data_IF_326315076297
#
_entry.id   IF_326315076297
#
_cell.length_a   1.000
_cell.length_b   1.000
_cell.length_c   1.000
_cell.angle_alpha   90.00
_cell.angle_beta   90.00
_cell.angle_gamma   90.00
#
_symmetry.space_group_name_H-M   'P 1'
#
loop_
_entity.id
_entity.type
_entity.pdbx_description
1 polymer ?
#
# COMPACT_ATOMS: atom_id res chain seq x y z
N UNK A 1 18.35 12.26 6.42
CA UNK A 1 19.11 12.02 5.13
C UNK A 1 18.35 9.99 4.86
N UNK A 2 17.39 9.38 3.93
CA UNK A 2 16.81 8.74 3.73
C UNK A 2 18.30 7.41 3.53
N UNK A 3 18.30 6.43 4.05
CA UNK A 3 19.17 5.55 3.57
C UNK A 3 18.97 4.70 3.28
N UNK A 4 19.65 3.47 2.38
CA UNK A 4 19.37 2.99 1.22
C UNK A 4 19.80 1.63 1.48
N UNK A 5 19.22 0.48 1.02
CA UNK A 5 19.98 -1.10 1.34
C UNK A 5 19.29 -1.47 0.40
N UNK A 6 19.98 -2.81 -0.48
CA UNK A 6 19.45 -3.79 -0.68
C UNK A 6 19.10 -5.02 0.69
N UNK A 7 17.73 -5.25 0.60
CA UNK A 7 17.77 -6.45 1.58
C UNK A 7 17.90 -7.88 0.98
N UNK A 8 18.99 -9.05 0.91
CA UNK A 8 18.98 -9.85 0.10
C UNK A 8 18.11 -11.18 1.03
N UNK A 9 17.30 -11.78 0.02
CA UNK A 9 16.36 -13.07 0.90
C UNK A 9 16.99 -14.19 0.54
N UNK A 10 16.60 -15.27 1.57
CA UNK A 10 16.70 -16.41 1.67
C UNK A 10 16.53 -17.17 0.41
N UNK A 11 15.61 -16.70 -0.57
CA UNK A 11 15.30 -17.43 -1.98
C UNK A 11 16.18 -16.77 -3.33
N UNK A 12 17.35 -15.86 -2.82
CA UNK A 12 17.78 -15.17 -3.43
C UNK A 12 17.98 -13.84 -3.88
N UNK A 13 16.50 -13.13 -3.66
CA UNK A 13 15.91 -11.94 -4.85
C UNK A 13 16.72 -11.05 -3.52
N UNK A 14 16.50 -9.89 -4.36
CA UNK A 14 16.90 -9.06 -3.78
C UNK A 14 16.20 -7.85 -3.52
N UNK A 15 15.75 -7.33 -2.39
CA UNK A 15 14.87 -5.70 -2.45
C UNK A 15 15.41 -4.46 -1.77
N UNK A 16 15.31 -3.40 -3.03
CA UNK A 16 16.06 -2.18 -3.01
C UNK A 16 15.09 -2.15 -1.99
N UNK A 17 15.32 -0.90 -0.40
CA UNK A 17 14.83 -0.92 1.17
C UNK A 17 15.25 0.66 1.25
N UNK A 18 14.51 1.45 2.17
CA UNK A 18 14.48 2.64 2.03
C UNK A 18 14.09 2.42 3.76
N UNK A 19 15.04 3.59 4.65
CA UNK A 19 14.52 3.77 5.91
C UNK A 19 15.24 5.30 6.08
N UNK A 20 13.86 6.40 6.79
CA UNK A 20 14.37 7.18 6.89
C UNK A 20 15.13 7.75 7.98
N UNK A 21 15.73 6.83 8.68
CA UNK A 21 16.72 7.12 9.45
C UNK A 21 16.55 6.56 11.13
N UNK A 22 17.57 5.66 11.36
CA UNK A 22 17.32 5.10 13.35
C UNK A 22 17.02 6.22 13.80
N UNK A 23 16.41 5.59 14.70
CA UNK A 23 15.43 7.14 15.68
C UNK A 23 15.30 5.95 17.12
N UNK A 24 16.05 5.94 17.83
CA UNK A 24 16.16 5.46 19.45
C UNK A 24 14.71 6.14 20.24
N UNK A 25 14.39 7.39 19.58
CA UNK A 25 13.29 7.99 20.22
C UNK A 25 11.73 7.63 19.08
N UNK A 26 12.13 7.36 18.44
CA UNK A 26 10.65 7.29 17.38
C UNK A 26 9.64 6.74 18.03
N UNK A 27 8.21 7.72 18.49
CA UNK A 27 7.49 6.54 18.67
C UNK A 27 6.95 5.16 18.14
N UNK A 28 6.40 5.48 16.52
CA UNK A 28 6.40 4.17 15.89
C UNK A 28 7.15 4.24 15.08
N UNK A 29 7.32 2.90 14.33
CA UNK A 29 8.10 2.64 12.82
C UNK A 29 6.78 2.30 11.82
N UNK A 30 6.77 3.24 10.99
CA UNK A 30 5.74 3.22 10.08
C UNK A 30 6.59 2.33 8.23
N UNK A 31 5.77 1.22 8.31
CA UNK A 31 6.03 0.50 6.98
C UNK A 31 5.09 1.08 5.71
N UNK A 32 5.58 1.61 5.17
CA UNK A 32 4.84 2.63 3.84
C UNK A 32 5.10 1.59 2.02
N UNK A 33 3.99 0.90 2.11
CA UNK A 33 3.43 0.17 0.63
C UNK A 33 3.04 1.15 -0.33
N UNK A 34 3.70 1.02 -1.19
CA UNK A 34 4.12 1.98 -2.39
C UNK A 34 2.70 2.16 -2.92
N UNK A 35 2.30 2.61 -3.57
CA UNK A 35 0.95 2.19 -5.20
C UNK A 35 1.55 1.58 -6.44
N UNK A 36 0.67 1.54 -7.33
CA UNK A 36 1.70 1.02 -8.62
C UNK A 36 0.89 1.62 -9.66
N UNK A 37 2.00 2.17 -10.85
CA UNK A 37 3.38 1.54 -10.41
C UNK A 37 4.22 3.42 -9.75
N UNK A 38 5.26 2.85 -8.98
CA UNK A 38 6.32 3.18 -8.03
C UNK A 38 7.59 2.40 -8.20
N UNK A 39 8.68 3.11 -7.92
CA UNK A 39 9.57 2.67 -7.24
C UNK A 39 9.90 1.91 -5.84
N UNK A 40 8.97 2.52 -5.08
CA UNK A 40 9.67 1.95 -3.38
C UNK A 40 9.94 2.90 -2.73
N UNK A 41 10.82 4.12 -3.15
CA UNK A 41 11.05 5.22 -3.01
C UNK A 41 10.02 6.02 -1.66
N UNK A 42 10.47 6.29 -0.78
CA UNK A 42 9.47 6.86 0.30
C UNK A 42 8.95 8.80 -0.31
N UNK A 43 8.19 8.75 -0.33
CA UNK A 43 7.08 10.08 -1.24
C UNK A 43 7.79 11.44 0.16
N UNK A 44 8.02 12.52 -0.52
CA UNK A 44 8.56 13.65 0.41
C UNK A 44 7.49 14.16 1.45
N UNK A 45 6.26 14.17 1.22
CA UNK A 45 4.98 14.14 1.71
C UNK A 45 4.49 13.25 3.10
N UNK A 46 4.90 12.19 2.32
CA UNK A 46 4.96 10.82 3.77
C UNK A 46 6.21 11.49 4.70
N UNK A 47 7.18 11.36 4.58
CA UNK A 47 8.40 11.50 5.41
C UNK A 47 8.09 13.00 5.85
N UNK A 48 7.71 14.19 5.31
CA UNK A 48 7.25 15.16 6.31
C UNK A 48 6.64 15.01 7.49
N UNK A 49 5.27 14.26 6.96
CA UNK A 49 4.13 14.29 7.60
C UNK A 49 4.95 12.70 9.30
N UNK A 50 5.94 12.11 8.78
CA UNK A 50 6.07 11.00 9.92
C UNK A 50 7.49 11.93 10.93
N UNK A 51 7.89 12.71 10.23
CA UNK A 51 9.00 13.46 10.72
C UNK A 51 8.49 14.07 12.28
N UNK A 52 7.45 15.15 11.23
CA UNK A 52 6.82 16.09 12.40
C UNK A 52 5.78 14.95 13.33
N UNK A 53 5.81 13.54 13.61
CA UNK A 53 5.18 12.66 14.93
C UNK A 53 5.89 11.51 15.20
N UNK A 54 7.21 12.44 15.01
CA UNK A 54 8.70 11.32 15.80
C UNK A 54 8.41 9.59 15.27
N UNK A 55 7.75 9.79 13.73
CA UNK A 55 7.36 8.11 13.42
C UNK A 55 8.76 8.26 12.28
N UNK A 56 9.75 6.52 12.67
CA UNK A 56 10.01 6.10 11.60
C UNK A 56 9.85 5.75 10.22
N UNK A 57 10.26 6.03 9.22
CA UNK A 57 9.46 5.03 7.85
C UNK A 57 10.26 3.93 7.23
N UNK A 58 10.16 2.93 7.00
CA UNK A 58 10.54 2.40 6.26
C UNK A 58 9.81 1.90 4.91
N UNK A 59 10.21 1.89 3.74
CA UNK A 59 9.32 1.54 3.16
C UNK A 59 10.49 0.35 1.71
N UNK A 60 9.84 -0.23 0.60
CA UNK A 60 10.78 -0.57 -0.32
C UNK A 60 10.18 -0.86 -2.11
N UNK A 61 10.86 -1.10 -2.34
CA UNK A 61 10.18 -1.32 -3.83
C UNK A 61 9.56 -3.27 -3.78
N UNK A 62 8.30 -3.36 -4.12
CA UNK A 62 7.55 -4.36 -4.33
C UNK A 62 8.64 -5.57 -5.82
N UNK A 63 8.64 -6.77 -5.41
CA UNK A 63 8.99 -7.47 -7.10
C UNK A 63 8.86 -6.79 -7.95
N UNK A 64 9.51 -6.69 -8.70
CA UNK A 64 10.04 -5.80 -9.92
C UNK A 64 9.65 -4.46 -10.39
N UNK A 65 9.94 -3.80 -8.69
CA UNK A 65 9.63 -1.99 -8.53
C UNK A 65 11.43 -1.58 -8.20
N UNK A 66 11.61 -0.40 -8.66
CA UNK A 66 12.48 0.34 -8.14
C UNK A 66 14.11 -0.17 -7.92
N UNK A 67 14.14 -1.23 -8.86
CA UNK A 67 15.57 -2.17 -8.70
C UNK A 67 15.61 -3.41 -7.72
N UNK A 68 14.50 -3.48 -7.05
CA UNK A 68 14.13 -4.98 -6.38
C UNK A 68 14.30 -6.21 -7.62
N UNK A 69 14.32 -7.68 -7.43
CA UNK A 69 14.35 -8.54 -7.98
C UNK A 69 12.49 -8.95 -8.22
N UNK A 70 12.73 -9.70 -9.25
CA UNK A 70 11.14 -9.96 -10.00
C UNK A 70 10.62 -11.32 -8.86
N UNK A 71 9.84 -11.51 -8.96
CA UNK A 71 9.09 -12.82 -8.40
C UNK A 71 7.48 -12.85 -9.46
N UNK A 72 7.74 -13.35 -10.55
CA UNK A 72 6.45 -13.16 -11.39
C UNK A 72 5.48 -15.00 -10.69
N UNK A 73 4.20 -14.50 -10.75
CA UNK A 73 3.05 -15.41 -9.75
C UNK A 73 3.13 -15.38 -8.44
N UNK A 74 3.76 -14.41 -7.81
CA UNK A 74 3.29 -13.57 -6.79
C UNK A 74 2.17 -13.53 -6.26
N UNK A 75 1.24 -13.68 -5.44
CA UNK A 75 0.17 -13.42 -4.64
C UNK A 75 0.48 -11.91 -3.56
N UNK A 76 -0.52 -11.61 -3.46
CA UNK A 76 -0.50 -10.60 -1.98
C UNK A 76 -0.08 -11.06 -0.96
N UNK A 77 0.13 -11.91 -0.45
CA UNK A 77 0.31 -12.82 1.04
C UNK A 77 1.63 -12.47 1.06
N UNK A 78 2.30 -12.74 -0.30
CA UNK A 78 3.61 -12.64 -0.59
C UNK A 78 4.45 -11.29 -0.23
N UNK A 79 3.78 -10.06 0.06
CA UNK A 79 4.78 -9.32 0.66
C UNK A 79 4.84 -9.36 1.89
N UNK A 80 4.22 -10.36 2.77
CA UNK A 80 4.24 -10.63 4.22
C UNK A 80 5.78 -11.16 4.87
N UNK A 81 6.41 -11.74 3.74
CA UNK A 81 7.67 -12.64 3.73
C UNK A 81 8.49 -10.80 3.78
N UNK A 82 8.20 -10.28 2.22
CA UNK A 82 9.30 -9.46 2.30
C UNK A 82 9.31 -8.77 2.94
N UNK A 83 8.40 -8.06 3.79
CA UNK A 83 7.97 -6.92 4.88
C UNK A 83 8.91 -7.45 6.17
N UNK A 84 8.46 -8.24 6.32
CA UNK A 84 9.50 -8.94 7.18
C UNK A 84 11.03 -9.20 7.53
N UNK A 85 11.31 -9.49 6.35
CA UNK A 85 12.88 -9.30 5.90
C UNK A 85 13.30 -7.73 5.66
N UNK A 86 12.30 -7.27 5.23
CA UNK A 86 12.52 -5.25 5.20
C UNK A 86 12.97 -4.90 6.80
N UNK A 87 12.13 -5.54 7.71
CA UNK A 87 12.64 -4.96 9.24
C UNK A 87 12.92 -5.58 9.86
N UNK A 88 13.10 -6.54 9.78
CA UNK A 88 14.79 -7.50 10.25
C UNK A 88 16.13 -7.40 9.59
N UNK A 89 16.33 -6.12 8.60
CA UNK A 89 17.20 -6.01 7.80
C UNK A 89 17.39 -4.49 8.64
N UNK A 90 16.43 -4.13 8.97
CA UNK A 90 16.70 -2.27 9.69
C UNK A 90 16.42 -2.65 11.23
N UNK A 91 16.43 -3.69 11.77
CA UNK A 91 16.39 -4.08 13.10
C UNK A 91 14.58 -3.81 13.87
N UNK A 92 14.03 -4.32 13.06
CA UNK A 92 12.16 -3.41 13.31
C UNK A 92 11.56 -4.44 13.86
N UNK A 93 11.63 -4.63 14.95
CA UNK A 93 10.38 -5.79 15.40
C UNK A 93 8.39 -5.68 15.26
N UNK A 94 8.50 -4.56 15.51
CA UNK A 94 6.91 -3.84 15.50
C UNK A 94 6.80 -2.65 14.98
N UNK A 95 6.01 -2.81 13.69
CA UNK A 95 5.79 -1.84 12.92
C UNK A 95 4.05 -1.39 12.86
N UNK A 96 3.29 -0.39 12.16
CA UNK A 96 2.74 -0.04 12.07
C UNK A 96 3.03 -0.11 10.45
N UNK A 97 1.53 -0.87 9.42
CA UNK A 97 1.74 -0.94 8.54
C UNK A 97 0.20 0.11 7.69
N UNK A 98 0.83 1.37 6.11
CA UNK A 98 0.15 1.96 5.35
C UNK A 98 0.47 1.41 4.02
N UNK A 99 -0.78 1.71 3.21
CA UNK A 99 -0.29 1.44 1.61
C UNK A 99 -1.61 2.15 1.10
N UNK A 100 -1.02 3.04 0.05
CA UNK A 100 -1.92 3.52 -0.73
C UNK A 100 -1.80 2.93 -2.11
N UNK A 101 -3.63 3.13 -3.06
CA UNK A 101 -3.81 2.03 -4.05
C UNK A 101 -3.18 0.55 -4.20
N UNK A 102 -2.57 0.28 -4.96
CA UNK A 102 -1.97 -0.84 -5.01
C UNK A 102 -1.15 -1.08 -3.92
N UNK A 103 -0.33 -0.38 -3.19
CA UNK A 103 -0.22 -0.53 -1.77
C UNK A 103 -0.79 -1.03 -0.32
N UNK A 104 -2.27 -0.80 -0.50
CA UNK A 104 -3.10 -1.21 0.27
C UNK A 104 -3.56 -2.49 0.47
N UNK A 105 -3.54 -3.50 -0.22
CA UNK A 105 -3.58 -4.62 -0.43
C UNK A 105 -2.88 -5.51 0.10
N UNK A 106 -1.52 -5.08 0.28
CA UNK A 106 -0.03 -5.08 1.04
C UNK A 106 0.26 -5.07 2.57
N UNK A 107 -0.59 -3.99 2.43
CA UNK A 107 -0.64 -3.62 3.91
C UNK A 107 -1.84 -4.33 5.21
N UNK A 108 -2.72 -4.73 4.16
CA UNK A 108 -3.44 -5.97 4.81
C UNK A 108 -3.05 -7.42 4.83
N UNK A 109 -1.94 -7.55 3.79
CA UNK A 109 -1.60 -8.62 4.42
C UNK A 109 -0.63 -9.11 5.45
N UNK A 110 0.40 -7.61 5.10
CA UNK A 110 0.89 -7.46 6.73
C UNK A 110 0.26 -7.60 8.24
N UNK A 111 -0.79 -6.83 8.41
CA UNK A 111 -1.42 -7.37 9.27
C UNK A 111 -2.57 -8.79 9.57
N UNK A 112 -2.67 -9.35 8.55
CA UNK A 112 -3.19 -10.47 8.40
C UNK A 112 -2.22 -11.59 9.17
N UNK A 113 -0.86 -11.63 8.09
CA UNK A 113 -0.12 -13.05 8.36
C UNK A 113 1.28 -11.98 9.52
N UNK A 114 1.28 -11.44 9.58
CA UNK A 114 2.28 -10.83 11.11
C UNK A 114 1.65 -9.95 12.04
N UNK A 115 0.72 -10.68 12.66
CA UNK A 115 -0.21 -10.40 13.69
C UNK A 115 0.57 -10.10 14.93
N UNK A 116 2.00 -10.73 15.66
CA UNK A 116 2.75 -10.39 16.63
C UNK A 116 3.59 -9.24 16.23
N UNK A 117 3.87 -8.74 14.84
CA UNK A 117 4.59 -7.52 14.21
C UNK A 117 3.87 -6.25 13.86
N UNK A 118 2.59 -6.52 13.34
CA UNK A 118 1.98 -5.00 12.94
C UNK A 118 0.57 -4.58 14.02
N UNK A 119 0.81 -3.47 14.45
CA UNK A 119 0.41 -2.90 15.43
C UNK A 119 -0.92 -1.96 14.69
N UNK A 120 -0.95 -2.19 13.70
CA UNK A 120 -2.15 -1.68 12.98
C UNK A 120 -1.99 -1.28 11.87
N UNK A 121 -3.01 -0.83 10.72
CA UNK A 121 -2.65 -0.96 9.33
C UNK A 121 -4.05 0.23 8.70
N UNK A 122 -3.35 1.22 7.99
CA UNK A 122 -4.40 1.96 6.96
C UNK A 122 -4.29 1.53 5.74
N UNK A 123 -5.03 1.52 5.26
CA UNK A 123 -5.36 1.32 3.38
C UNK A 123 -6.09 2.56 3.44
N UNK A 124 -5.22 3.60 1.84
CA UNK A 124 -5.66 4.16 1.59
C UNK A 124 -6.18 4.04 -0.02
N UNK A 125 -7.20 4.10 -0.31
CA UNK A 125 -7.75 4.10 -2.21
C UNK A 125 -7.46 2.70 -2.31
N UNK A 126 -7.87 1.95 -1.53
CA UNK A 126 -7.29 0.37 -1.56
C UNK A 126 -8.46 -0.27 -2.88
N UNK A 127 -7.90 -1.04 -2.97
CA UNK A 127 -8.38 -2.49 -4.03
C UNK A 127 -9.22 -3.37 -3.30
N UNK A 128 -10.19 -4.00 -3.18
CA UNK A 128 -10.95 -5.13 -2.52
C UNK A 128 -10.05 -6.32 -3.45
N UNK A 129 -10.25 -7.91 -2.62
CA UNK A 129 -10.03 -8.72 -3.19
C UNK A 129 -10.57 -9.19 -4.37
N UNK A 130 -10.96 -9.50 -5.74
CA UNK A 130 -11.44 -9.92 -6.52
C UNK A 130 -12.38 -10.97 -6.43
N UNK A 131 -13.75 -10.63 -6.52
CA UNK A 131 -14.89 -11.41 -5.93
C UNK A 131 -16.13 -11.39 -7.10
N UNK A 132 -17.51 -11.62 -7.28
CA UNK A 132 -18.54 -11.85 -7.78
C UNK A 132 -19.73 -11.30 -6.28
N UNK A 133 -18.94 -10.97 -5.19
CA UNK A 133 -20.24 -10.47 -4.30
C UNK A 133 -20.55 -8.96 -4.27
N UNK A 134 -19.89 -8.32 -5.25
CA UNK A 134 -20.29 -7.10 -5.50
C UNK A 134 -19.71 -7.00 -7.37
N UNK A 135 -20.15 -5.48 -7.83
CA UNK A 135 -19.37 -5.97 -9.23
C UNK A 135 -18.17 -5.04 -9.03
N UNK A 136 -17.34 -5.53 -9.00
CA UNK A 136 -15.77 -5.37 -8.45
C UNK A 136 -15.69 -4.00 -9.27
N UNK A 137 -15.73 -4.17 -10.88
CA UNK A 137 -15.24 -3.13 -11.83
C UNK A 137 -16.34 -1.69 -11.96
N UNK A 138 -17.16 -1.80 -11.28
CA UNK A 138 -18.17 -0.78 -11.60
C UNK A 138 -17.83 0.65 -10.56
N UNK A 139 -17.55 1.76 -11.50
CA UNK A 139 -17.24 3.20 -11.63
C UNK A 139 -15.46 2.97 -11.84
N UNK A 140 -15.20 2.07 -12.24
CA UNK A 140 -13.80 1.80 -12.28
C UNK A 140 -13.76 2.68 -13.90
N UNK A 141 -12.82 3.89 -14.15
CA UNK A 141 -12.49 4.27 -15.57
C UNK A 141 -11.88 3.81 -16.40
N UNK A 142 -10.62 2.88 -16.14
CA UNK A 142 -9.60 2.23 -16.97
C UNK A 142 -9.84 1.16 -16.29
N UNK A 143 -10.41 0.18 -16.60
CA UNK A 143 -10.55 -1.07 -15.96
C UNK A 143 -9.83 -2.15 -16.60
N UNK A 144 -9.47 -1.70 -17.93
CA UNK A 144 -9.16 -2.72 -19.15
C UNK A 144 -7.49 -3.72 -18.57
N UNK A 145 -6.75 -3.07 -17.93
CA UNK A 145 -5.38 -3.84 -16.99
C UNK A 145 -5.94 -4.77 -16.16
N UNK A 146 -6.51 -4.75 -15.33
CA UNK A 146 -7.18 -5.35 -14.51
C UNK A 146 -8.05 -6.23 -15.22
N UNK A 147 -9.00 -6.37 -16.29
CA UNK A 147 -9.62 -7.29 -16.98
C UNK A 147 -8.96 -8.51 -17.62
N UNK A 148 -7.96 -7.45 -18.06
CA UNK A 148 -6.74 -8.61 -18.81
C UNK A 148 -6.56 -9.48 -17.79
N UNK A 149 -5.87 -9.14 -16.58
CA UNK A 149 -5.08 -9.88 -15.28
C UNK A 149 -5.95 -10.76 -15.16
N UNK A 150 -7.54 -11.43 -15.32
CA UNK A 150 -8.12 -11.79 -14.81
C UNK A 150 -7.94 -13.08 -15.94
N UNK A 151 -7.54 -13.13 -16.95
CA UNK A 151 -7.16 -14.30 -17.48
C UNK A 151 -5.81 -14.04 -18.22
N UNK A 152 -4.77 -14.11 -16.76
CA UNK A 152 -3.03 -14.11 -16.39
C UNK A 152 -2.52 -12.99 -17.18
N UNK A 153 -1.11 -13.32 -16.50
CA UNK A 153 -0.16 -12.18 -16.74
C UNK A 153 0.17 -12.26 -18.26
N UNK A 154 0.27 -13.29 -19.46
CA UNK A 154 0.47 -12.85 -20.84
C UNK A 154 -0.68 -11.74 -21.64
N UNK A 155 -1.81 -11.94 -20.62
CA UNK A 155 -3.29 -11.27 -21.30
C UNK A 155 -2.93 -9.95 -20.72
N UNK A 156 -2.58 -9.49 -19.55
CA UNK A 156 -2.03 -7.95 -19.07
C UNK A 156 -0.85 -7.78 -19.49
N UNK A 157 -0.14 -8.39 -20.09
CA UNK A 157 1.41 -8.00 -20.48
C UNK A 157 0.84 -7.15 -22.26
N UNK A 158 0.43 -7.97 -22.52
CA UNK A 158 -0.58 -8.12 -24.03
C UNK A 158 -1.56 -6.35 -24.20
N UNK A 159 -1.84 -6.36 -23.09
CA UNK A 159 -2.61 -4.77 -23.03
C UNK A 159 -1.97 -3.93 -22.50
N UNK A 160 -1.08 -4.02 -22.01
CA UNK A 160 0.21 -3.26 -21.99
C UNK A 160 0.50 -1.99 -23.22
N UNK A 161 0.74 -3.11 -24.03
CA UNK A 161 0.70 -2.56 -25.52
C UNK A 161 0.29 -1.32 -26.11
N UNK A 162 -0.80 -1.13 -25.69
CA UNK A 162 -1.95 -0.68 -26.42
C UNK A 162 -2.69 0.08 -25.12
N UNK A 163 -2.17 0.20 -24.00
CA UNK A 163 -2.92 0.65 -22.81
C UNK A 163 -2.68 2.44 -23.14
N UNK A 164 -3.57 2.99 -22.97
CA UNK A 164 -3.48 4.43 -22.53
C UNK A 164 -3.86 4.86 -21.60
N UNK A 165 -3.34 5.84 -21.22
CA UNK A 165 -3.68 7.28 -19.82
C UNK A 165 -5.19 7.51 -20.24
N UNK A 166 -6.29 7.22 -19.47
CA UNK A 166 -7.06 8.65 -19.45
C UNK A 166 -7.15 9.20 -18.03
N UNK A 167 -7.31 10.53 -18.45
CA UNK A 167 -7.49 11.58 -17.73
C UNK A 167 -8.57 12.02 -16.86
N UNK A 168 -9.56 11.31 -17.32
CA UNK A 168 -10.54 11.37 -16.54
C UNK A 168 -10.92 10.36 -15.51
N UNK A 169 -10.09 9.47 -15.00
CA UNK A 169 -9.75 8.58 -14.36
C UNK A 169 -9.71 9.40 -12.62
N UNK A 170 -9.07 10.91 -12.77
CA UNK A 170 -8.71 11.84 -11.88
C UNK A 170 -9.31 13.22 -12.01
N UNK A 171 -9.92 13.54 -10.47
CA UNK A 171 -10.94 14.71 -10.34
C UNK A 171 -10.00 15.60 -10.89
N UNK A 172 -10.43 16.77 -10.78
CA UNK A 172 -9.78 17.97 -10.66
C UNK A 172 -8.71 18.41 -9.10
N UNK A 173 -9.47 17.74 -7.95
CA UNK A 173 -9.08 18.20 -7.11
C UNK A 173 -6.97 16.64 -6.99
N UNK A 174 -7.27 15.52 -7.91
CA UNK A 174 -6.21 14.87 -7.84
C UNK A 174 -5.26 15.54 -8.57
N UNK A 175 -5.28 16.27 -9.61
CA UNK A 175 -4.19 17.35 -10.50
C UNK A 175 -4.04 17.75 -9.57
N UNK A 176 -4.73 18.89 -9.36
CA UNK A 176 -4.21 20.13 -8.19
C UNK A 176 -2.92 19.38 -6.83
N UNK A 177 -3.52 18.28 -6.25
CA UNK A 177 -2.62 17.67 -5.83
C UNK A 177 -1.34 16.79 -5.86
N UNK A 178 -1.40 16.64 -7.62
CA UNK A 178 -0.27 16.20 -8.33
C UNK A 178 0.84 17.57 -8.69
N UNK A 179 0.26 18.52 -8.70
CA UNK A 179 0.81 19.54 -9.53
C UNK A 179 1.38 20.68 -8.01
N UNK A 180 0.78 20.05 -6.68
CA UNK A 180 1.25 20.66 -5.53
C UNK A 180 1.35 20.00 -4.49
N UNK A 181 1.23 19.11 -3.47
CA UNK A 181 2.08 18.46 -2.45
C UNK A 181 2.32 16.93 -2.73
N UNK A 182 1.63 16.78 -3.35
CA UNK A 182 2.14 14.84 -3.95
C UNK A 182 2.61 15.21 -5.35
N UNK A 183 3.70 16.30 -5.80
CA UNK A 183 4.18 16.38 -7.09
C UNK A 183 5.56 15.12 -7.02
N UNK A 184 5.88 14.98 -5.84
CA UNK A 184 6.62 13.75 -6.14
C UNK A 184 6.03 12.64 -6.13
N UNK A 185 5.18 11.77 -6.05
CA UNK A 185 4.29 11.41 -6.34
C UNK A 185 4.68 10.97 -8.22
N UNK A 186 3.62 11.86 -8.74
CA UNK A 186 3.59 11.97 -10.20
C UNK A 186 5.55 11.94 -10.66
N UNK A 187 6.04 12.48 -10.15
CA UNK A 187 7.83 12.23 -10.60
C UNK A 187 8.77 10.65 -10.18
N UNK A 188 8.00 10.11 -9.25
CA UNK A 188 8.31 8.57 -8.76
C UNK A 188 7.79 7.55 -9.52
N UNK A 189 6.45 8.22 -10.08
CA UNK A 189 5.33 7.20 -11.37
C UNK A 189 6.85 7.29 -12.63
N UNK A 190 7.00 8.61 -12.89
CA UNK A 190 7.84 8.78 -14.26
C UNK A 190 9.21 8.01 -13.87
N UNK A 191 9.76 7.86 -12.89
CA UNK A 191 11.21 7.03 -12.33
C UNK A 191 10.84 6.03 -12.31
N UNK A 192 9.65 5.10 -12.12
CA UNK A 192 9.47 3.98 -12.55
C UNK A 192 9.33 3.40 -13.42
N UNK A 193 8.73 3.69 -14.59
CA UNK A 193 9.15 3.40 -16.27
C UNK A 193 10.80 2.99 -16.59
N UNK A 194 11.69 3.21 -16.00
CA UNK A 194 12.88 2.99 -16.02
C UNK A 194 12.89 1.25 -15.64
N UNK A 195 12.16 0.96 -14.93
CA UNK A 195 12.20 -0.30 -14.32
C UNK A 195 11.58 -1.56 -15.29
N UNK A 196 10.63 -0.65 -15.99
CA UNK A 196 9.68 -1.49 -16.96
C UNK A 196 7.92 -2.00 -16.48
N UNK A 197 7.41 -2.38 -16.66
CA UNK A 197 5.79 -2.27 -16.65
C UNK A 197 5.81 -3.72 -15.73
N UNK A 198 6.69 -4.59 -15.33
CA UNK A 198 6.91 -5.86 -14.87
C UNK A 198 5.88 -5.64 -14.08
N UNK A 199 6.38 -4.50 -12.72
CA UNK A 199 5.82 -4.79 -11.14
C UNK A 199 4.27 -4.75 -11.30
N UNK A 200 3.84 -3.69 -12.64
CA UNK A 200 2.57 -3.08 -12.69
C UNK A 200 1.52 -4.68 -12.73
N UNK A 201 2.33 -5.14 -13.59
CA UNK A 201 1.54 -6.51 -14.67
C UNK A 201 1.35 -7.74 -13.43
N UNK A 202 2.70 -7.65 -12.48
CA UNK A 202 2.45 -8.67 -11.39
C UNK A 202 1.54 -8.34 -10.44
N UNK A 203 1.43 -7.02 -9.97
CA UNK A 203 0.02 -6.39 -9.09
C UNK A 203 -1.35 -6.77 -9.77
N UNK A 204 -1.39 -6.14 -10.90
CA UNK A 204 -2.74 -6.25 -11.57
C UNK A 204 -3.29 -7.99 -11.66
N UNK A 205 -2.27 -8.66 -11.50
CA UNK A 205 -3.09 -10.74 -11.88
C UNK A 205 -3.04 -11.02 -10.18
N UNK A 206 -1.64 -10.37 -8.86
CA UNK A 206 -1.93 -10.64 -7.75
C UNK A 206 -3.45 -10.37 -7.11
N UNK A 207 -3.91 -9.21 -8.00
CA UNK A 207 -5.21 -8.27 -7.12
C UNK A 207 -6.34 -9.03 -8.17
N UNK A 208 -6.34 -9.39 -8.98
CA UNK A 208 -7.62 -10.23 -9.12
C UNK A 208 -7.40 -11.48 -9.57
N UNK A 209 -6.77 -12.37 -8.92
CA UNK A 209 -6.48 -13.62 -8.10
C UNK A 209 -6.47 -13.77 -6.42
N UNK A 210 -6.62 -14.90 -6.13
CA UNK A 210 -6.91 -15.63 -4.39
C UNK A 210 -5.41 -14.62 -3.74
N UNK A 211 -5.95 -13.94 -2.81
CA UNK A 211 -4.77 -12.95 -2.01
C UNK A 211 -4.14 -13.85 -1.54
N UNK A 212 -4.39 -14.99 -1.01
CA UNK A 212 -3.00 -16.21 -0.01
C UNK A 212 -3.60 -15.86 1.08
N UNK A 213 -4.29 -15.20 1.90
CA UNK A 213 -5.21 -14.64 3.19
C UNK A 213 -6.79 -14.80 3.11
N UNK A 214 -7.09 -14.49 4.29
CA UNK A 214 -8.50 -14.29 4.65
C UNK A 214 -8.94 -13.00 5.50
N UNK A 215 -9.63 -11.59 5.02
CA UNK A 215 -9.65 -11.02 5.34
C UNK A 215 -10.49 -10.85 7.10
N UNK A 216 -10.41 -11.72 7.54
CA UNK A 216 -11.20 -12.34 8.89
C UNK A 216 -9.76 -12.42 9.92
N UNK A 217 -8.49 -12.87 9.29
CA UNK A 217 -7.42 -12.90 9.96
C UNK A 217 -6.60 -12.16 10.31
N UNK A 218 -6.95 -10.95 9.71
CA UNK A 218 -6.54 -9.27 10.14
C UNK A 218 -7.17 -8.77 11.61
N UNK A 219 -6.16 -9.05 12.48
CA UNK A 219 -6.98 -8.88 13.93
C UNK A 219 -6.31 -7.38 14.71
N UNK A 220 -5.54 -6.95 14.06
CA UNK A 220 -5.18 -5.11 14.32
C UNK A 220 -5.87 -4.11 13.87
N UNK A 221 -6.28 -2.98 14.75
CA UNK A 221 -7.01 -2.00 14.08
C UNK A 221 -6.90 -1.61 12.88
N UNK A 222 -7.76 -1.45 11.77
CA UNK A 222 -7.66 -1.25 10.20
C UNK A 222 -8.14 0.03 9.95
N UNK A 223 -7.76 1.20 9.62
CA UNK A 223 -8.22 2.35 8.88
C UNK A 223 -8.45 2.50 7.80
N UNK A 224 -9.78 2.72 6.87
CA UNK A 224 -9.39 2.37 5.40
C UNK A 224 -9.98 4.05 5.19
N UNK A 225 -9.01 4.76 4.53
CA UNK A 225 -9.73 5.79 3.91
C UNK A 225 -9.94 6.07 2.36
N UNK A 226 -10.91 6.67 2.13
CA UNK A 226 -11.42 6.57 0.56
C UNK A 226 -11.87 7.75 -0.06
N UNK A 227 -11.70 8.24 -1.19
CA UNK A 227 -12.07 9.43 -2.04
C UNK A 227 -13.78 9.07 -2.40
N UNK A 228 -14.45 10.31 -2.39
CA UNK A 228 -15.80 9.51 -2.34
C UNK A 228 -15.91 9.41 -4.29
N UNK A 229 -15.10 10.29 -4.84
CA UNK A 229 -15.04 10.74 -5.64
C UNK A 229 -14.16 9.68 -6.73
N UNK A 230 -13.35 8.84 -6.31
CA UNK A 230 -12.19 8.20 -6.69
C UNK A 230 -13.29 7.29 -8.07
N UNK A 231 -12.33 7.22 -9.38
CA UNK A 231 -12.47 6.67 -10.43
C UNK A 231 -11.71 5.17 -10.53
N UNK A 232 -10.59 5.33 -10.12
CA UNK A 232 -9.31 4.45 -10.05
C UNK A 232 -9.74 3.08 -9.42
N UNK A 233 -9.95 3.12 -7.95
CA UNK A 233 -10.62 2.05 -7.28
C UNK A 233 -12.13 2.81 -6.27
N UNK A 234 -12.88 2.44 -7.02
CA UNK A 234 -14.41 2.91 -6.44
C UNK A 234 -14.25 2.71 -4.81
N UNK A 235 -15.26 3.80 -4.27
CA UNK A 235 -15.81 3.72 -3.11
C UNK A 235 -16.53 2.56 -2.40
N UNK A 236 -16.74 1.29 -3.38
CA UNK A 236 -17.87 0.04 -3.07
C UNK A 236 -16.31 -0.79 -2.38
N UNK A 237 -14.98 -0.92 -3.10
CA UNK A 237 -14.04 -1.55 -2.66
C UNK A 237 -13.27 -1.17 -1.05
N UNK A 238 -13.77 0.16 -0.63
CA UNK A 238 -13.61 0.19 0.98
C UNK A 238 -14.76 0.34 1.64
N UNK A 239 -16.10 -0.35 1.43
CA UNK A 239 -17.44 -0.65 1.53
C UNK A 239 -17.73 -1.88 1.98
N UNK A 240 -17.06 -2.62 1.21
CA UNK A 240 -16.96 -4.16 0.92
C UNK A 240 -16.04 -4.44 2.46
N UNK A 241 -14.43 -4.19 2.35
CA UNK A 241 -13.43 -4.29 2.62
C UNK A 241 -13.86 -4.14 4.33
N UNK A 242 -14.34 -2.74 4.64
CA UNK A 242 -15.18 -2.41 6.28
C UNK A 242 -16.45 -3.63 6.44
N UNK A 243 -17.14 -4.05 5.45
CA UNK A 243 -17.95 -5.05 6.01
C UNK A 243 -17.22 -6.86 6.44
N UNK A 244 -15.65 -6.77 5.76
CA UNK A 244 -15.47 -8.44 5.80
C UNK A 244 -14.14 -7.90 7.21
N UNK A 245 -13.68 -7.15 7.42
CA UNK A 245 -12.73 -6.49 8.56
C UNK A 245 -13.05 -6.48 9.64
N UNK A 246 -12.52 -7.32 10.55
CA UNK A 246 -13.16 -7.50 12.10
C UNK A 246 -13.53 -5.97 12.42
N UNK A 247 -11.88 -5.51 12.76
CA UNK A 247 -12.01 -3.76 13.55
C UNK A 247 -11.55 -2.65 12.87
N UNK A 248 -12.22 -2.57 11.57
CA UNK A 248 -12.48 -1.64 10.89
C UNK A 248 -12.87 -0.20 11.21
N UNK A 249 -12.68 0.97 10.89
CA UNK A 249 -12.83 1.87 10.34
C UNK A 249 -13.06 2.89 9.36
N UNK A 250 -13.94 3.39 8.14
CA UNK A 250 -14.14 4.33 7.23
C UNK A 250 -13.96 5.62 7.54
N UNK A 251 -13.54 6.44 7.26
CA UNK A 251 -13.14 7.76 6.82
C UNK A 251 -13.54 7.82 5.31
N UNK A 252 -14.45 8.44 5.00
CA UNK A 252 -15.35 8.69 3.36
C UNK A 252 -14.84 10.24 3.62
N UNK A 253 -13.93 10.14 2.03
CA UNK A 253 -13.75 12.11 1.93
C UNK A 253 -14.59 12.25 0.79
N UNK A 254 -15.50 13.55 0.99
CA UNK A 254 -16.35 13.43 -0.01
C UNK A 254 -16.42 14.21 -1.11
N UNK A 255 -14.92 15.21 -1.06
CA UNK A 255 -14.62 15.67 -2.02
C UNK A 255 -13.25 15.64 -2.65
N UNK A 256 -12.47 14.37 -2.39
CA UNK A 256 -11.72 13.84 -2.48
C UNK A 256 -11.83 12.52 -4.10
N UNK A 257 -10.68 12.63 -4.84
CA UNK A 257 -10.66 11.68 -5.35
C UNK A 257 -9.17 10.15 -5.15
N UNK A 258 -8.58 9.73 -6.45
CA UNK A 258 -7.94 8.61 -6.05
C UNK A 258 -6.23 9.11 -5.32
N UNK A 259 -5.80 10.59 -5.66
CA UNK A 259 -4.66 11.32 -5.19
C UNK A 259 -4.97 11.67 -4.09
N UNK A 260 -5.77 12.99 -4.65
CA UNK A 260 -6.37 13.88 -3.71
C UNK A 260 -6.92 13.60 -2.14
N UNK A 261 -7.08 11.98 -1.49
CA UNK A 261 -7.41 11.59 -0.74
C UNK A 261 -6.22 11.26 0.37
N UNK A 262 -5.08 11.42 -0.28
CA UNK A 262 -3.68 11.23 -0.33
C UNK A 262 -3.01 12.27 1.38
N UNK A 263 -3.93 13.67 0.98
CA UNK A 263 -3.94 14.77 1.94
C UNK A 263 -4.55 13.88 3.62
N UNK A 264 -5.31 12.87 3.70
CA UNK A 264 -5.32 12.43 4.85
C UNK A 264 -4.19 11.19 5.58
N UNK A 265 -3.03 11.15 4.66
CA UNK A 265 -1.93 10.70 5.56
C UNK A 265 -1.07 11.23 6.82
N UNK A 266 -1.43 12.75 7.13
CA UNK A 266 -0.72 13.09 8.41
C UNK A 266 -2.06 12.75 9.38
N UNK A 267 -3.06 12.69 9.16
CA UNK A 267 -4.66 12.45 10.31
C UNK A 267 -4.69 11.07 10.02
N UNK A 268 -4.24 10.37 9.37
CA UNK A 268 -4.05 8.27 9.50
C UNK A 268 -2.81 8.20 10.43
N UNK A 269 -1.34 8.80 10.23
CA UNK A 269 -0.48 8.50 10.88
C UNK A 269 -0.74 8.92 12.89
N UNK A 270 -1.79 9.90 12.55
CA UNK A 270 -2.06 10.02 14.25
C UNK A 270 -3.42 9.40 14.53
N UNK A 271 -3.49 8.87 13.80
CA UNK A 271 -4.74 7.68 14.01
C UNK A 271 -4.19 6.47 14.52
N UNK A 272 -2.62 5.76 13.85
CA UNK A 272 -2.34 4.83 14.16
C UNK A 272 -1.20 4.96 15.61
N UNK A 273 -1.25 6.20 15.81
CA UNK A 273 -0.19 6.04 16.88
C UNK A 273 -1.33 6.11 18.27
N UNK A 274 -2.68 6.75 18.06
CA UNK A 274 -3.73 6.45 18.89
C UNK A 274 -3.76 4.76 19.79
N UNK A 275 -3.80 4.23 18.58
CA UNK A 275 -4.28 3.18 18.42
C UNK A 275 -3.28 1.85 18.64
N UNK A 276 -2.07 1.72 18.40
CA UNK A 276 -0.52 1.43 18.54
C UNK A 276 -0.48 1.42 19.98
N UNK A 277 -0.77 2.37 20.69
CA UNK A 277 -0.67 2.02 22.38
C UNK A 277 -1.51 1.20 23.07
N UNK A 278 -2.98 1.04 22.62
CA UNK A 278 -3.99 0.25 23.35
C UNK A 278 -3.44 -1.36 22.78
N UNK A 279 -2.43 -1.86 21.82
CA UNK A 279 -2.31 -3.34 21.24
C UNK A 279 -0.99 -3.56 22.47
N UNK A 280 -0.34 -2.25 22.91
CA UNK A 280 0.47 -3.07 23.59
C UNK A 280 0.34 -2.60 25.24
N UNK A 281 -0.99 -2.21 25.79
CA UNK A 281 -1.21 -2.16 26.94
C UNK A 281 -1.78 -3.20 27.61
N UNK A 282 -2.49 -4.32 26.85
CA UNK A 282 -2.84 -5.28 27.02
C UNK A 282 -2.28 -7.09 27.83
N UNK A 283 -0.88 -6.53 27.44
CA UNK A 283 -0.12 -8.01 28.05
C UNK A 283 0.39 -7.67 29.66
N UNK A 284 -0.05 -6.52 30.24
CA UNK A 284 0.39 -6.38 31.57
C UNK A 284 -0.49 -6.25 32.20
N UNK A 285 -1.74 -7.25 32.88
CA UNK A 285 -2.16 -7.47 34.32
C UNK A 285 -2.68 -8.84 34.33
N UNK A 286 -1.81 -9.78 34.55
CA UNK A 286 -2.89 -11.28 35.22
C UNK A 286 -1.94 -10.82 36.46
N UNK A 287 -2.94 -11.04 37.33
CA UNK A 287 -2.78 -11.32 38.82
C UNK A 287 -2.14 -12.85 39.44
#
# INVERSE_FOLDING_TARGET
MVIERDVRLDDGRVLHAYDSGPDAAARLVLVWHHGSPQTGAPLEPVLAAAAARGIRVLSYGRPSYGGSSSHPGRDVASSAADVAAVADAFGVDRFAAMGASGGAPHALAGAALLPGRVVGAVSIAGIAPYTDAFDWFDGMRSPGGLRAALHGREARERFTETEEFDPEQFLPADFAALEGEWASLGADVGRSEQFGPGGLIDDDVAFTMPWGFELDQVRAPVLLVQGEGDRVVPRRHAAWLLSRLPRAQLWMRLDDGHVSVLSTVPDAMDWLLANAREAGGSAGLRP
#
